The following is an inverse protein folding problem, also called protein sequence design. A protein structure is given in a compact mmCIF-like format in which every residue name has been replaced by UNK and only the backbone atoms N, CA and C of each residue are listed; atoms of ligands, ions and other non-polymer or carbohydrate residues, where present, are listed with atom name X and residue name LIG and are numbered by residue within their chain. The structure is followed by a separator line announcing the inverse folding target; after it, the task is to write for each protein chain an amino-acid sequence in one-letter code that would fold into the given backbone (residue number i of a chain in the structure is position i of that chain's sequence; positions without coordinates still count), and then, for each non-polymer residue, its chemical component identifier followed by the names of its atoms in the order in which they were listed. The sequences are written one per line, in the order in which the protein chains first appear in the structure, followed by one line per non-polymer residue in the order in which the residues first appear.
data_IF_263290604905
#
_entry.id   IF_263290604905
#
_cell.length_a   1.000
_cell.length_b   1.000
_cell.length_c   1.000
_cell.angle_alpha   90.00
_cell.angle_beta   90.00
_cell.angle_gamma   90.00
#
_symmetry.space_group_name_H-M   'P 1'
#
loop_
_entity.id
_entity.type
_entity.pdbx_description
1 polymer ?
#
# COMPACT_ATOMS: atom_id res chain seq x y z
N UNK A 1 -18.27 -21.10 18.17
CA UNK A 1 -19.29 -21.02 16.74
C UNK A 1 -19.62 -19.35 16.70
N UNK A 2 -18.88 -18.23 16.84
CA UNK A 2 -19.63 -17.55 16.93
C UNK A 2 -19.75 -16.74 15.91
N UNK A 3 -21.42 -16.37 15.69
CA UNK A 3 -21.87 -16.34 14.47
C UNK A 3 -21.23 -14.35 14.30
N UNK A 4 -20.28 -14.15 13.54
CA UNK A 4 -20.41 -12.50 13.03
C UNK A 4 -21.64 -12.30 12.66
N UNK A 5 -22.01 -11.15 12.92
CA UNK A 5 -23.56 -10.37 12.24
C UNK A 5 -22.63 -9.76 11.42
N UNK A 6 -22.79 -9.97 10.14
CA UNK A 6 -22.70 -9.60 8.42
C UNK A 6 -23.06 -8.15 8.61
N UNK A 7 -22.21 -6.71 9.38
CA UNK A 7 -22.94 -5.49 9.18
C UNK A 7 -23.01 -5.10 7.98
N UNK A 8 -24.23 -4.58 7.74
CA UNK A 8 -24.61 -4.10 6.55
C UNK A 8 -23.72 -2.47 6.21
N UNK A 9 -22.64 -2.98 5.21
CA UNK A 9 -22.01 -1.72 4.31
C UNK A 9 -23.16 -1.04 3.31
N UNK A 10 -22.87 0.18 3.74
CA UNK A 10 -23.48 1.30 2.86
C UNK A 10 -21.84 1.51 1.78
N UNK A 11 -22.43 1.52 0.26
CA UNK A 11 -21.31 1.91 -0.67
C UNK A 11 -21.53 3.35 -1.14
N UNK A 12 -20.57 4.08 -1.19
CA UNK A 12 -20.56 5.49 -2.21
C UNK A 12 -19.92 5.22 -3.19
N UNK A 13 -20.31 5.38 -4.32
CA UNK A 13 -19.17 5.98 -5.59
C UNK A 13 -18.97 7.08 -5.90
N UNK A 14 -17.35 7.27 -5.92
CA UNK A 14 -16.69 8.34 -6.39
C UNK A 14 -15.72 8.08 -7.63
N UNK A 15 -16.29 8.79 -9.01
CA UNK A 15 -15.72 8.63 -10.14
C UNK A 15 -14.29 10.46 -9.98
N UNK A 16 -13.93 10.99 -9.10
CA UNK A 16 -13.43 12.26 -9.47
C UNK A 16 -11.95 12.33 -8.63
N UNK A 17 -11.30 13.07 -8.63
CA UNK A 17 -10.08 13.07 -7.87
C UNK A 17 -10.25 13.52 -6.51
N UNK A 18 -11.10 14.39 -6.61
CA UNK A 18 -11.31 14.89 -5.32
C UNK A 18 -11.69 14.05 -4.18
N UNK A 19 -12.40 12.83 -4.58
CA UNK A 19 -12.64 12.13 -3.38
C UNK A 19 -11.46 11.40 -2.57
N UNK A 20 -9.93 11.47 -2.73
CA UNK A 20 -9.28 11.43 -2.27
C UNK A 20 -8.81 12.78 -1.48
N UNK A 21 -9.37 14.17 -1.19
CA UNK A 21 -8.77 15.05 -0.56
C UNK A 21 -10.25 14.96 0.22
N UNK A 22 -11.44 14.65 -0.47
CA UNK A 22 -12.86 14.88 0.28
C UNK A 22 -12.95 13.96 1.50
N UNK A 23 -12.20 12.74 1.09
CA UNK A 23 -12.28 11.29 2.58
C UNK A 23 -11.24 11.61 3.36
N UNK A 24 -9.96 12.55 2.91
CA UNK A 24 -8.60 12.24 3.37
C UNK A 24 -8.70 12.06 4.89
N UNK A 25 -9.47 13.00 5.34
CA UNK A 25 -9.96 13.02 7.10
C UNK A 25 -10.04 11.60 7.48
N UNK A 26 -11.04 10.98 7.43
CA UNK A 26 -11.84 9.51 7.67
C UNK A 26 -10.84 8.63 7.32
N UNK A 27 -10.54 9.14 6.05
CA UNK A 27 -9.71 7.60 6.13
C UNK A 27 -8.31 7.18 6.43
N UNK A 28 -7.46 8.76 6.83
CA UNK A 28 -6.52 8.33 7.89
C UNK A 28 -6.96 8.14 8.68
N UNK A 29 -7.95 8.68 9.40
CA UNK A 29 -8.72 8.28 10.83
C UNK A 29 -9.23 6.59 10.40
N UNK A 30 -9.26 5.68 9.33
CA UNK A 30 -9.29 4.16 9.14
C UNK A 30 -8.07 4.08 9.17
N UNK A 31 -7.05 4.42 8.29
CA UNK A 31 -6.06 3.75 8.41
C UNK A 31 -5.30 3.64 10.22
N UNK A 32 -5.60 4.78 10.94
CA UNK A 32 -4.66 4.61 12.03
C UNK A 32 -5.23 3.63 13.08
N UNK A 33 -6.09 2.94 12.96
CA UNK A 33 -7.55 2.02 13.45
C UNK A 33 -6.83 0.24 12.53
N UNK A 34 -6.15 0.48 11.72
CA UNK A 34 -6.31 -0.87 10.77
C UNK A 34 -4.97 -1.18 10.71
N UNK A 35 -5.06 -2.30 11.38
CA UNK A 35 -3.85 -3.42 11.30
C UNK A 35 -2.93 -3.73 10.59
N UNK A 36 -3.51 -3.80 9.31
CA UNK A 36 -2.84 -3.57 7.76
C UNK A 36 -2.29 -2.58 6.79
N UNK A 37 -2.53 -1.56 7.65
CA UNK A 37 -2.67 -0.41 7.05
C UNK A 37 -0.65 0.20 6.60
N UNK A 38 -0.34 0.20 5.17
CA UNK A 38 0.62 0.79 4.49
C UNK A 38 0.81 1.97 4.56
N UNK A 39 1.95 2.28 4.20
CA UNK A 39 2.41 4.07 3.93
C UNK A 39 1.70 4.14 2.24
N UNK A 40 2.08 3.07 1.25
CA UNK A 40 1.44 3.61 0.40
C UNK A 40 -0.57 2.94 0.09
N UNK A 41 -1.23 3.23 1.12
CA UNK A 41 -2.47 3.03 1.27
C UNK A 41 -3.08 4.39 1.84
N UNK A 42 -2.23 5.55 1.97
CA UNK A 42 -2.30 7.00 2.37
C UNK A 42 -3.22 7.70 0.94
N UNK A 43 -4.15 8.58 1.41
CA UNK A 43 -4.62 8.77 0.65
C UNK A 43 -3.78 9.73 -0.11
N UNK A 44 -3.11 10.57 0.12
CA UNK A 44 -1.76 11.65 -0.61
C UNK A 44 -1.09 10.40 -1.17
N UNK A 45 -0.48 9.59 -1.37
CA UNK A 45 -0.21 8.74 -2.48
C UNK A 45 -0.78 8.17 -3.65
N UNK A 46 -2.26 7.62 -3.19
CA UNK A 46 -3.04 7.64 -4.73
C UNK A 46 -3.42 9.08 -5.19
N UNK A 47 -3.49 9.78 -4.43
CA UNK A 47 -3.66 11.53 -5.17
C UNK A 47 -2.53 11.37 -6.00
N UNK A 48 -1.24 11.51 -5.05
CA UNK A 48 0.22 11.79 -6.08
C UNK A 48 0.66 10.99 -7.10
N UNK A 49 0.04 9.79 -7.27
CA UNK A 49 -0.58 8.82 -8.47
C UNK A 49 -1.17 9.20 -9.37
N UNK A 50 -2.57 9.18 -9.16
CA UNK A 50 -3.55 9.51 -9.85
C UNK A 50 -3.02 11.08 -10.90
N UNK A 51 -2.41 12.28 -10.35
CA UNK A 51 -1.97 13.17 -10.79
C UNK A 51 -1.08 12.88 -11.96
N UNK A 52 0.01 11.94 -11.59
CA UNK A 52 0.99 11.99 -12.62
C UNK A 52 1.16 10.69 -13.50
N UNK A 53 0.30 9.79 -13.08
CA UNK A 53 0.30 8.60 -13.67
C UNK A 53 -1.04 7.76 -14.28
N UNK A 54 -2.68 8.76 -13.39
CA UNK A 54 -3.37 8.29 -13.38
C UNK A 54 -3.92 8.29 -14.93
N UNK A 55 -4.93 7.13 -15.44
CA UNK A 55 -5.40 7.10 -16.68
C UNK A 55 -6.60 6.03 -16.85
N UNK A 56 -7.51 6.58 -17.29
CA UNK A 56 -8.75 5.85 -17.41
C UNK A 56 -9.77 6.36 -16.48
N UNK A 57 -10.96 5.74 -16.25
CA UNK A 57 -12.01 6.50 -15.21
C UNK A 57 -11.49 5.97 -13.81
N UNK A 58 -11.73 6.72 -12.67
CA UNK A 58 -11.02 6.37 -11.48
C UNK A 58 -12.51 6.10 -10.94
N UNK A 59 -12.71 5.21 -10.23
CA UNK A 59 -13.64 4.35 -9.20
C UNK A 59 -13.08 4.39 -7.84
N UNK A 60 -13.52 4.99 -6.78
CA UNK A 60 -12.76 5.03 -5.23
C UNK A 60 -14.60 4.85 -4.46
N UNK A 61 -14.53 3.48 -4.46
CA UNK A 61 -15.54 2.91 -3.16
C UNK A 61 -15.49 3.17 -2.20
N UNK A 62 -16.36 4.49 -1.18
CA UNK A 62 -16.13 4.30 0.43
C UNK A 62 -17.39 3.16 0.91
N UNK A 63 -16.87 2.64 1.80
CA UNK A 63 -17.67 1.90 2.63
C UNK A 63 -18.12 2.28 3.77
N UNK A 64 -19.16 3.00 4.33
CA UNK A 64 -19.96 3.31 5.33
C UNK A 64 -20.75 2.22 6.01
N UNK A 65 -20.12 2.02 7.46
CA UNK A 65 -21.13 1.22 8.77
C UNK A 65 -22.75 1.45 8.63
N UNK A 66 -22.81 1.10 9.47
CA UNK A 66 -24.29 1.33 10.19
C UNK A 66 -24.50 3.07 10.80
N UNK A 67 -23.42 3.42 11.47
CA UNK A 67 -23.34 4.15 12.08
C UNK A 67 -23.22 6.04 11.10
N UNK A 68 -22.76 5.11 9.99
CA UNK A 68 -22.19 6.20 8.87
C UNK A 68 -20.72 6.61 9.24
N UNK A 69 -19.85 6.15 9.77
CA UNK A 69 -18.56 5.80 10.02
C UNK A 69 -17.94 5.07 8.91
N UNK A 70 -16.69 5.90 7.92
CA UNK A 70 -16.10 5.04 7.22
C UNK A 70 -15.05 3.55 7.54
N UNK A 71 -15.33 2.16 7.54
CA UNK A 71 -15.49 1.33 7.53
C UNK A 71 -15.01 0.73 6.55
N UNK A 72 -14.68 0.99 5.25
CA UNK A 72 -13.69 0.59 4.47
C UNK A 72 -13.70 1.69 3.00
N UNK A 73 -11.96 1.45 2.39
CA UNK A 73 -11.74 2.48 1.05
C UNK A 73 -11.46 1.44 -0.01
N UNK A 74 -12.12 1.85 -1.34
CA UNK A 74 -11.61 0.81 -2.22
C UNK A 74 -11.20 1.70 -3.67
N UNK A 75 -9.91 2.39 -3.54
CA UNK A 75 -9.98 3.12 -4.69
C UNK A 75 -9.16 2.27 -6.12
N UNK A 76 -10.23 2.48 -7.42
CA UNK A 76 -9.54 1.44 -8.31
C UNK A 76 -9.76 2.74 -9.11
N UNK A 77 -9.21 2.35 -10.75
CA UNK A 77 -8.63 2.70 -11.82
C UNK A 77 -9.71 1.38 -12.77
N UNK A 78 -10.22 2.09 -13.68
CA UNK A 78 -10.54 0.90 -14.91
C UNK A 78 -10.20 1.70 -16.10
N UNK A 79 -9.35 0.70 -17.13
CA UNK A 79 -8.79 0.97 -18.26
C UNK A 79 -9.49 1.33 -19.41
N UNK A 80 -9.60 1.13 -20.55
CA UNK A 80 -10.44 1.84 -21.47
C UNK A 80 -10.85 0.12 -21.97
N UNK A 81 -9.89 -0.83 -21.96
CA UNK A 81 -9.65 -2.39 -22.10
C UNK A 81 -11.34 -3.15 -21.15
N UNK A 82 -11.38 -2.39 -20.03
CA UNK A 82 -12.31 -3.25 -18.75
C UNK A 82 -11.29 -3.88 -17.75
N UNK A 83 -10.16 -3.49 -17.92
CA UNK A 83 -9.33 -3.84 -16.72
C UNK A 83 -9.99 -3.04 -15.50
N UNK A 84 -9.79 -3.34 -14.18
CA UNK A 84 -9.96 -2.91 -13.29
C UNK A 84 -9.01 -3.24 -12.10
N UNK A 85 -8.04 -1.92 -11.60
CA UNK A 85 -6.98 -2.17 -10.56
C UNK A 85 -7.36 -1.44 -9.29
N UNK A 86 -6.03 -1.89 -8.77
CA UNK A 86 -5.69 -0.87 -7.57
C UNK A 86 -5.12 0.53 -8.21
N UNK A 87 -5.77 1.56 -7.56
CA UNK A 87 -4.63 2.77 -7.40
C UNK A 87 -3.79 3.05 -7.03
N UNK A 88 -2.29 3.66 -7.02
CA UNK A 88 -1.23 3.36 -6.55
C UNK A 88 0.18 2.89 -7.20
N UNK A 89 -0.36 2.96 -8.55
CA UNK A 89 0.81 1.84 -9.22
C UNK A 89 1.28 0.84 -8.71
N UNK A 90 0.79 -0.77 -9.03
CA UNK A 90 1.32 -1.62 -8.75
C UNK A 90 2.63 -1.81 -9.48
N UNK A 91 3.62 -0.92 -10.10
CA UNK A 91 4.76 -0.91 -10.60
C UNK A 91 6.23 0.20 -9.89
N UNK A 92 5.10 0.67 -8.94
CA UNK A 92 5.59 1.87 -8.30
C UNK A 92 5.56 1.50 -6.24
N UNK A 93 4.57 0.72 -6.21
CA UNK A 93 4.22 0.39 -5.00
C UNK A 93 4.39 -0.94 -4.37
N UNK A 94 5.07 -1.43 -3.27
CA UNK A 94 5.53 -3.02 -2.80
C UNK A 94 3.95 -3.75 -2.23
N UNK A 95 3.27 -2.90 -2.22
CA UNK A 95 2.00 -2.84 -1.32
C UNK A 95 1.17 -2.16 -1.45
N UNK A 96 -0.09 -2.55 -2.55
CA UNK A 96 -1.47 -2.05 -2.41
C UNK A 96 -2.63 -3.13 -1.84
N UNK A 97 -3.77 -2.39 -1.24
CA UNK A 97 -4.85 -3.07 -0.78
C UNK A 97 -6.25 -2.06 -0.69
N UNK A 98 -7.36 -2.58 -0.54
CA UNK A 98 -8.46 -1.58 -0.17
C UNK A 98 -7.94 -1.71 1.48
N UNK A 99 -8.70 -0.67 1.97
CA UNK A 99 -8.34 -0.21 3.32
C UNK A 99 -9.53 -0.61 4.04
N UNK A 100 -9.64 -1.20 5.39
CA UNK A 100 -10.83 -1.53 6.03
C UNK A 100 -10.76 -1.35 6.94
N UNK A 101 -11.53 -1.63 8.34
CA UNK A 101 -11.68 -1.57 9.48
C UNK A 101 -10.88 -2.97 9.97
N UNK A 102 -10.82 -3.58 11.33
CA UNK A 102 -10.05 -4.33 11.44
C UNK A 102 -11.34 -5.50 11.63
N UNK A 103 -11.52 -7.09 11.16
CA UNK A 103 -12.61 -7.35 10.17
C UNK A 103 -13.71 -7.04 9.62
N UNK A 104 -13.45 -6.08 9.40
CA UNK A 104 -14.43 -5.48 7.97
C UNK A 104 -14.18 -5.89 6.61
N UNK A 105 -12.54 -6.59 6.26
CA UNK A 105 -12.25 -6.56 4.84
C UNK A 105 -13.21 -7.55 4.17
N UNK A 106 -13.77 -8.77 4.74
CA UNK A 106 -14.40 -9.55 3.92
C UNK A 106 -15.78 -8.72 3.71
N UNK A 107 -16.56 -8.17 4.36
CA UNK A 107 -17.31 -7.52 4.29
C UNK A 107 -17.30 -6.18 3.46
N UNK A 108 -16.20 -5.39 3.06
CA UNK A 108 -16.03 -4.84 2.35
C UNK A 108 -15.71 -5.20 0.42
N UNK A 109 -15.17 -6.40 0.78
CA UNK A 109 -14.96 -7.16 -0.44
C UNK A 109 -15.64 -7.59 -1.10
N UNK A 110 -17.17 -7.97 -0.40
CA UNK A 110 -18.34 -8.42 -0.22
C UNK A 110 -19.34 -6.95 -0.98
N UNK A 111 -19.19 -6.34 -0.43
CA UNK A 111 -20.01 -5.23 -0.98
C UNK A 111 -19.42 -4.57 -2.34
N UNK A 112 -17.81 -4.71 -2.76
CA UNK A 112 -17.25 -4.19 -3.79
C UNK A 112 -17.70 -4.72 -4.96
N UNK A 113 -17.71 -6.26 -4.55
CA UNK A 113 -17.94 -7.17 -6.14
C UNK A 113 -19.64 -7.18 -5.91
N UNK A 114 -20.15 -7.38 -5.17
CA UNK A 114 -21.58 -6.89 -5.21
C UNK A 114 -21.72 -5.51 -6.28
N UNK A 115 -21.32 -4.66 -5.75
CA UNK A 115 -21.60 -3.53 -6.59
C UNK A 115 -20.98 -3.59 -8.45
N UNK A 116 -19.94 -4.51 -8.33
CA UNK A 116 -19.76 -4.98 -9.71
C UNK A 116 -19.96 -5.68 -10.22
N UNK A 117 -21.30 -6.46 -9.80
CA UNK A 117 -22.64 -7.20 -10.64
C UNK A 117 -23.45 -6.40 -10.48
N UNK A 118 -23.42 -4.90 -10.39
CA UNK A 118 -25.14 -4.51 -10.40
C UNK A 118 -25.15 -4.35 -11.83
N UNK A 119 -26.43 -3.76 -12.45
CA UNK A 119 -26.76 -3.20 -13.85
C UNK A 119 -26.49 -2.11 -14.13
N UNK A 120 -25.59 -1.19 -12.90
CA UNK A 120 -24.95 -0.03 -13.61
C UNK A 120 -24.26 -0.38 -13.21
N UNK A 121 -23.28 -1.27 -12.75
CA UNK A 121 -21.41 -1.59 -12.90
C UNK A 121 -21.16 -1.04 -14.18
N UNK A 122 -19.60 -0.78 -14.41
CA UNK A 122 -18.52 -0.50 -15.18
C UNK A 122 -18.48 -1.50 -16.37
N UNK A 123 -18.63 -0.90 -17.15
CA UNK A 123 -17.92 -2.17 -18.69
C UNK A 123 -16.45 -2.59 -17.97
N UNK A 124 -16.97 -3.38 -17.01
CA UNK A 124 -15.01 -4.15 -16.81
C UNK A 124 -15.17 -5.45 -16.99
N UNK A 125 -13.93 -6.18 -16.92
CA UNK A 125 -14.12 -7.40 -17.74
C UNK A 125 -13.18 -8.66 -16.37
N UNK A 126 -11.97 -8.07 -16.59
CA UNK A 126 -11.00 -8.20 -15.11
C UNK A 126 -10.89 -7.25 -13.78
N UNK A 127 -10.97 -7.91 -13.07
CA UNK A 127 -10.68 -7.40 -11.57
C UNK A 127 -9.24 -7.97 -11.68
N UNK A 128 -8.14 -6.80 -11.33
CA UNK A 128 -6.30 -7.43 -11.40
C UNK A 128 -6.31 -6.71 -10.09
N UNK A 129 -5.79 -7.42 -9.01
CA UNK A 129 -5.26 -7.13 -7.61
C UNK A 129 -3.42 -7.49 -8.12
N UNK A 130 -2.42 -6.87 -7.79
CA UNK A 130 -1.24 -6.83 -7.69
C UNK A 130 -0.37 -6.02 -6.32
N UNK A 131 0.50 -6.62 -6.05
CA UNK A 131 0.87 -6.42 -4.58
C UNK A 131 0.33 -6.11 -3.20
N UNK A 132 -0.50 -7.19 -3.41
CA UNK A 132 -1.28 -7.70 -2.30
C UNK A 132 -0.64 -8.13 -1.57
N UNK A 133 -0.39 -7.78 0.07
CA UNK A 133 0.16 -8.65 1.04
C UNK A 133 0.35 -9.74 1.18
N UNK A 134 1.03 -10.57 1.72
CA UNK A 134 0.92 -12.09 2.41
C UNK A 134 -0.27 -12.36 3.07
N UNK A 135 -0.78 -13.25 2.98
CA UNK A 135 -2.30 -13.41 3.77
C UNK A 135 -2.37 -13.34 5.44
N UNK A 136 -0.72 -13.66 5.80
CA UNK A 136 -0.89 -13.11 7.18
C UNK A 136 -0.78 -11.74 7.58
N UNK A 137 -0.30 -10.87 6.82
CA UNK A 137 -0.77 -9.70 6.54
C UNK A 137 -1.98 -8.60 5.94
N UNK A 138 -2.26 -9.34 4.64
CA UNK A 138 -3.73 -8.83 4.71
C UNK A 138 -4.74 -10.14 4.27
N UNK A 139 -6.58 -9.61 4.92
CA UNK A 139 -7.30 -10.54 4.82
C UNK A 139 -7.95 -10.84 3.10
N UNK A 140 -7.06 -9.98 1.69
CA UNK A 140 -7.58 -9.60 0.52
C UNK A 140 -7.52 -11.40 0.09
N UNK A 141 -6.65 -11.64 -0.06
CA UNK A 141 -6.39 -12.97 -0.74
C UNK A 141 -7.24 -14.61 -0.25
N UNK A 142 -7.92 -14.22 1.04
CA UNK A 142 -8.77 -14.98 1.36
C UNK A 142 -9.97 -14.46 1.40
N UNK A 143 -10.39 -13.24 1.46
CA UNK A 143 -11.69 -12.95 1.14
C UNK A 143 -12.20 -12.95 -0.34
N UNK A 144 -10.89 -13.06 -1.39
CA UNK A 144 -11.47 -13.46 -2.84
C UNK A 144 -11.40 -14.40 -2.81
N UNK A 145 -10.53 -15.47 -2.63
CA UNK A 145 -11.27 -16.77 -2.72
C UNK A 145 -12.15 -17.35 -1.54
N UNK A 146 -12.71 -17.03 -0.94
CA UNK A 146 -13.83 -17.32 0.00
C UNK A 146 -15.00 -16.76 -0.76
N UNK A 147 -14.63 -15.26 -1.73
CA UNK A 147 -16.04 -14.93 -2.11
C UNK A 147 -16.35 -15.08 -3.74
N UNK A 148 -15.09 -15.87 -4.33
CA UNK A 148 -15.23 -16.39 -5.55
C UNK A 148 -15.40 -17.79 -5.54
N UNK A 149 -15.73 -18.11 -4.99
CA UNK A 149 -15.50 -19.61 -4.73
C UNK A 149 -14.39 -20.23 -5.27
N UNK A 150 -12.99 -20.11 -5.11
CA UNK A 150 -11.95 -20.32 -5.74
C UNK A 150 -12.01 -19.97 -7.34
N UNK A 151 -12.58 -19.24 -7.92
CA UNK A 151 -12.43 -19.21 -9.37
C UNK A 151 -11.52 -18.06 -9.99
N UNK A 152 -11.22 -17.45 -9.08
CA UNK A 152 -10.10 -16.78 -8.45
C UNK A 152 -8.90 -17.41 -9.24
N UNK A 153 -8.08 -16.62 -9.70
CA UNK A 153 -6.49 -16.82 -10.36
C UNK A 153 -5.67 -16.21 -9.06
N UNK A 154 -4.37 -16.98 -7.92
CA UNK A 154 -3.65 -16.39 -7.52
C UNK A 154 -2.59 -16.90 -7.95
N UNK A 155 -0.90 -16.08 -7.97
CA UNK A 155 -0.07 -16.84 -7.85
C UNK A 155 0.83 -15.76 -6.72
N UNK A 156 1.89 -16.26 -6.69
CA UNK A 156 3.14 -15.34 -6.00
C UNK A 156 3.69 -14.26 -6.51
N UNK A 157 3.95 -13.67 -6.36
CA UNK A 157 4.22 -12.38 -7.21
C UNK A 157 5.73 -11.70 -7.15
N UNK A 158 6.10 -11.54 -6.31
CA UNK A 158 7.53 -11.19 -5.42
C UNK A 158 7.84 -11.90 -3.64
N UNK A 159 9.36 -11.65 -3.38
CA UNK A 159 9.19 -12.26 -2.16
C UNK A 159 10.19 -10.26 -1.70
N UNK A 160 9.39 -10.14 -0.56
CA UNK A 160 9.69 -9.00 0.29
C UNK A 160 10.69 -9.61 1.48
N UNK A 161 12.06 -9.23 1.29
CA UNK A 161 12.70 -9.63 2.72
C UNK A 161 12.69 -8.81 3.76
N UNK A 162 12.00 -9.34 4.80
CA UNK A 162 11.97 -8.93 6.18
C UNK A 162 12.55 -9.82 7.02
N UNK A 163 13.67 -8.51 8.23
CA UNK A 163 14.03 -8.35 9.39
C UNK A 163 13.13 -8.00 10.29
N UNK A 164 13.45 -8.42 11.26
CA UNK A 164 12.85 -8.55 12.76
C UNK A 164 13.90 -7.77 13.04
N UNK A 165 13.84 -6.58 13.56
CA UNK A 165 14.86 -5.74 14.36
C UNK A 165 14.51 -6.02 15.75
N UNK A 166 16.09 -6.31 16.35
CA UNK A 166 15.85 -6.81 17.60
C UNK A 166 16.56 -5.30 18.87
N UNK A 167 16.05 -4.92 19.66
CA UNK A 167 15.96 -4.21 20.62
C UNK A 167 17.46 -3.06 20.62
N UNK A 168 18.81 -3.53 20.52
CA UNK A 168 20.55 -3.35 19.97
C UNK A 168 20.63 -3.48 19.03
N UNK A 169 21.69 -2.64 18.69
CA UNK A 169 22.44 -2.69 17.51
C UNK A 169 23.38 -3.92 17.29
N UNK A 170 24.12 -4.04 18.87
CA UNK A 170 24.78 -5.37 18.90
C UNK A 170 24.07 -6.81 18.75
N UNK A 171 22.81 -7.03 19.42
CA UNK A 171 21.92 -8.08 18.90
C UNK A 171 21.97 -8.28 17.48
N UNK A 172 21.47 -7.16 16.67
CA UNK A 172 21.06 -6.74 15.13
C UNK A 172 22.73 -7.39 14.77
N UNK A 173 23.74 -7.34 14.92
CA UNK A 173 24.87 -7.92 14.25
C UNK A 173 25.35 -9.05 14.71
N UNK A 174 24.96 -9.64 15.82
CA UNK A 174 24.90 -10.89 16.13
C UNK A 174 24.06 -11.80 15.36
N UNK A 175 23.19 -11.59 14.83
CA UNK A 175 22.18 -12.43 13.90
C UNK A 175 23.02 -12.34 12.25
N UNK A 176 24.11 -11.51 12.18
CA UNK A 176 24.01 -11.62 11.01
C UNK A 176 25.43 -13.17 10.56
N UNK A 177 25.65 -13.85 9.54
CA UNK A 177 26.49 -14.87 9.86
C UNK A 177 28.09 -13.87 10.14
N UNK A 178 29.15 -14.65 10.37
CA UNK A 178 30.65 -13.97 11.13
C UNK A 178 31.15 -13.67 10.18
N UNK A 179 31.16 -14.25 9.07
CA UNK A 179 31.81 -13.02 7.22
C UNK A 179 31.06 -11.81 7.47
N UNK A 180 29.81 -11.62 7.25
CA UNK A 180 29.29 -10.39 7.58
C UNK A 180 29.09 -9.39 8.63
N UNK A 181 29.32 -10.15 9.42
CA UNK A 181 29.04 -8.91 10.63
C UNK A 181 30.67 -8.74 11.03
N UNK A 182 31.75 -9.45 10.46
CA UNK A 182 33.18 -8.35 10.34
C UNK A 182 32.89 -7.59 9.08
N UNK A 183 32.60 -8.16 7.94
CA UNK A 183 32.93 -6.88 7.17
C UNK A 183 31.75 -5.78 7.23
N UNK A 184 30.61 -5.84 7.82
CA UNK A 184 29.68 -4.60 7.92
C UNK A 184 30.33 -3.69 9.10
N UNK A 185 31.25 -4.33 10.44
CA UNK A 185 32.04 -3.96 10.98
C UNK A 185 33.05 -2.60 10.80
N UNK A 186 33.97 -3.93 9.72
CA UNK A 186 35.21 -3.06 9.08
C UNK A 186 34.73 -2.30 7.89
N UNK A 187 33.51 -2.16 6.89
CA UNK A 187 32.79 -0.72 6.35
C UNK A 187 32.71 0.47 7.21
N UNK A 188 31.46 0.19 8.12
CA UNK A 188 31.62 1.13 9.30
C UNK A 188 32.77 1.83 9.98
N UNK A 189 33.56 0.91 10.24
CA UNK A 189 34.88 1.80 10.82
C UNK A 189 36.06 2.94 9.53
N UNK A 190 36.11 1.78 8.46
CA UNK A 190 36.08 2.50 7.32
C UNK A 190 35.35 4.10 7.15
N UNK A 191 33.89 4.07 6.94
CA UNK A 191 33.53 5.37 6.82
C UNK A 191 33.56 5.79 7.72
N UNK A 192 33.70 5.99 8.78
CA UNK A 192 34.09 6.89 9.69
C UNK A 192 36.05 7.54 9.99
N UNK A 193 36.44 6.83 9.09
CA UNK A 193 37.55 7.34 8.76
C UNK A 193 37.93 8.21 7.89
N UNK A 194 37.09 8.64 6.99
CA UNK A 194 36.84 9.20 5.60
C UNK A 194 36.32 10.61 5.98
N UNK A 195 37.74 11.29 5.94
CA UNK A 195 37.09 13.06 6.61
C UNK A 195 36.22 13.56 5.18
N UNK A 196 34.54 14.14 5.83
CA UNK A 196 34.30 14.51 5.33
C UNK A 196 32.82 13.78 4.78
N UNK A 197 32.55 12.83 5.45
CA UNK A 197 31.34 11.53 5.44
C UNK A 197 30.61 12.42 6.36
N UNK A 198 29.51 12.26 6.14
CA UNK A 198 27.81 13.21 7.41
C UNK A 198 27.17 12.27 6.65
N UNK A 199 26.26 12.20 7.94
CA UNK A 199 24.86 11.52 7.55
C UNK A 199 23.82 12.58 8.41
N UNK A 200 22.83 13.00 6.75
CA UNK A 200 22.02 14.11 7.61
C UNK A 200 20.68 13.71 7.44
N UNK A 201 19.92 14.10 8.47
CA UNK A 201 18.60 13.47 8.63
C UNK A 201 17.23 14.77 8.64
N UNK A 202 16.79 14.67 7.53
CA UNK A 202 15.07 15.53 7.61
C UNK A 202 14.30 15.54 8.46
N UNK A 203 14.03 16.35 9.65
CA UNK A 203 13.54 16.67 10.21
C UNK A 203 12.77 17.55 10.82
N UNK A 204 12.38 18.73 9.20
CA UNK A 204 11.87 19.64 9.06
C UNK A 204 11.12 20.02 7.58
N UNK A 205 9.98 20.58 7.78
CA UNK A 205 9.43 20.42 6.37
C UNK A 205 10.30 21.48 5.77
N UNK A 206 10.46 22.52 5.78
CA UNK A 206 11.34 23.72 5.26
C UNK A 206 12.57 22.77 4.69
N UNK A 207 13.35 22.26 5.13
CA UNK A 207 14.60 21.46 4.85
C UNK A 207 14.33 20.51 3.64
N UNK A 208 12.98 19.92 3.44
CA UNK A 208 12.75 19.01 2.43
C UNK A 208 12.85 19.28 1.10
N UNK A 209 12.75 20.09 0.97
CA UNK A 209 12.57 20.35 -0.15
C UNK A 209 13.89 20.37 -1.01
N UNK A 210 14.89 20.97 -0.28
CA UNK A 210 16.73 21.28 -0.59
C UNK A 210 17.06 19.68 -0.78
N UNK A 211 17.20 19.15 0.49
CA UNK A 211 17.89 18.04 0.83
C UNK A 211 17.01 16.99 -0.13
N UNK A 212 15.71 16.83 -0.73
CA UNK A 212 15.13 16.04 -1.78
C UNK A 212 16.14 16.41 -3.42
N UNK A 213 15.99 17.30 -3.56
CA UNK A 213 17.04 18.01 -4.19
C UNK A 213 18.53 17.20 -4.76
N UNK A 214 18.94 17.41 -3.74
CA UNK A 214 20.47 16.39 -2.87
C UNK A 214 20.53 15.06 -3.15
N UNK A 215 19.09 14.40 -2.88
CA UNK A 215 18.56 13.10 -2.70
C UNK A 215 18.71 12.18 -3.97
N UNK A 216 18.22 13.44 -5.09
CA UNK A 216 17.64 13.09 -6.37
C UNK A 216 19.20 13.41 -7.07
N UNK A 217 19.88 14.65 -7.18
CA UNK A 217 21.09 14.27 -7.22
C UNK A 217 21.76 13.40 -6.97
N UNK A 218 22.23 12.43 -5.66
CA UNK A 218 22.81 11.82 -5.73
C UNK A 218 22.71 10.70 -6.54
N UNK A 219 21.47 10.35 -6.27
CA UNK A 219 20.48 8.76 -7.06
C UNK A 219 21.21 8.73 -8.21
N UNK A 220 20.32 9.97 -9.64
CA UNK A 220 21.24 10.00 -10.71
C UNK A 220 22.58 9.66 -10.55
N UNK A 221 23.56 10.19 -10.14
CA UNK A 221 25.13 9.93 -9.71
C UNK A 221 25.19 8.36 -10.06
N UNK A 222 24.84 8.32 -9.12
CA UNK A 222 25.04 6.53 -8.28
C UNK A 222 24.44 5.45 -9.85
N UNK A 223 23.78 5.93 -10.48
CA UNK A 223 23.54 5.08 -11.85
C UNK A 223 24.70 5.12 -13.07
N UNK A 224 25.63 5.93 -13.19
CA UNK A 224 27.02 5.71 -13.34
C UNK A 224 27.90 4.57 -13.39
N UNK A 225 27.75 3.76 -11.88
CA UNK A 225 29.24 2.62 -11.74
C UNK A 225 28.39 1.60 -11.38
N UNK A 226 27.68 0.96 -11.82
CA UNK A 226 27.15 -0.44 -12.05
C UNK A 226 26.85 -1.23 -13.33
N UNK A 227 27.90 -0.59 -13.88
CA UNK A 227 27.47 -1.68 -15.23
C UNK A 227 29.35 -2.55 -15.33
#
# INVERSE_FOLDING_TARGET
MSQSSCSSLQLEKYTSAEAFTDLEAEWRALMARSAHAHPFYDPAWHAAWWRNFGAGELRVYALRDESGALAGVAPFVLSEGGRLRLTGGDDLSDYLDIIAADGAHLACWRAVLAALDEADAPAWRELSLRGIPIPETSPTVAAIEELTGGAASISEEEVCPVIALPDSWDEYTGMLAPRDERDLRRKIRKANMEAGLAYERTESADALASDLEDFITLHALSQQEKA
#
